data_IF_696780640354
#
_entry.id   IF_696780640354
#
_cell.length_a   1.000
_cell.length_b   1.000
_cell.length_c   1.000
_cell.angle_alpha   90.00
_cell.angle_beta   90.00
_cell.angle_gamma   90.00
#
_symmetry.space_group_name_H-M   'P 1'
#
loop_
_entity.id
_entity.type
_entity.pdbx_description
1 polymer ?
#
# COMPACT_ATOMS: atom_id res chain seq x y z
N UNK A 1 -14.81 14.29 19.68
CA UNK A 1 -14.51 12.57 19.26
C UNK A 1 -15.34 11.89 19.82
N UNK A 2 -16.08 10.99 18.44
CA UNK A 2 -16.93 9.84 18.60
C UNK A 2 -16.12 9.17 19.27
N UNK A 3 -17.32 8.11 20.35
CA UNK A 3 -16.06 7.64 20.88
C UNK A 3 -15.96 5.65 20.08
N UNK A 4 -15.02 5.67 19.88
CA UNK A 4 -14.76 4.68 19.36
C UNK A 4 -14.57 3.64 19.95
N UNK A 5 -14.71 1.88 19.21
CA UNK A 5 -15.25 1.01 20.25
C UNK A 5 -13.85 0.61 20.33
N UNK A 6 -13.70 -0.94 21.36
CA UNK A 6 -12.08 -1.18 21.12
C UNK A 6 -11.70 -2.21 20.04
N UNK A 7 -12.57 -2.54 18.93
CA UNK A 7 -12.11 -3.16 17.80
C UNK A 7 -11.79 -2.53 16.81
N UNK A 8 -12.36 -1.06 16.61
CA UNK A 8 -11.91 0.50 16.29
C UNK A 8 -10.29 0.92 16.73
N UNK A 9 -10.37 0.77 17.64
CA UNK A 9 -9.50 1.09 18.53
C UNK A 9 -7.69 0.03 18.27
N UNK A 10 -7.85 -1.12 18.38
CA UNK A 10 -7.02 -2.33 17.38
C UNK A 10 -6.96 -1.98 15.95
N UNK A 11 -7.83 -1.85 15.49
CA UNK A 11 -7.67 -1.85 13.99
C UNK A 11 -6.74 -0.91 13.68
N UNK A 12 -6.91 0.58 14.27
CA UNK A 12 -6.42 2.10 13.56
C UNK A 12 -4.95 1.52 14.77
N UNK A 13 -4.64 1.11 15.47
CA UNK A 13 -3.35 0.94 16.12
C UNK A 13 -2.35 -0.05 14.82
N UNK A 14 -3.21 -1.28 14.36
CA UNK A 14 -2.39 -2.12 13.17
C UNK A 14 -2.05 -1.04 12.07
N UNK A 15 -2.48 -0.46 11.56
CA UNK A 15 -3.00 0.13 10.32
C UNK A 15 -2.28 1.64 10.16
N UNK A 16 -2.20 2.23 11.63
CA UNK A 16 -1.83 3.54 11.49
C UNK A 16 -0.88 4.26 12.52
N UNK A 17 -0.16 2.86 13.29
CA UNK A 17 0.63 2.77 14.35
C UNK A 17 -0.05 3.76 15.15
N UNK A 18 -1.55 4.20 15.28
CA UNK A 18 -1.87 5.86 16.29
C UNK A 18 -2.74 4.77 17.74
N UNK A 19 -1.62 5.53 18.72
CA UNK A 19 -2.34 5.33 19.97
C UNK A 19 -3.24 6.50 20.85
N UNK A 20 -2.90 7.22 19.60
CA UNK A 20 -3.58 9.14 20.02
C UNK A 20 -4.14 9.56 19.00
N UNK A 21 -4.34 10.69 18.92
CA UNK A 21 -4.92 12.05 17.78
C UNK A 21 -3.94 11.96 16.61
N UNK A 22 -3.32 12.16 15.56
CA UNK A 22 -1.99 12.10 14.99
C UNK A 22 -1.59 13.72 14.91
N UNK A 23 -0.56 14.21 14.96
CA UNK A 23 0.14 15.26 15.19
C UNK A 23 -0.16 15.55 13.62
N UNK A 24 -0.45 16.87 12.66
CA UNK A 24 -0.81 16.76 11.75
C UNK A 24 -2.50 17.15 11.06
N UNK A 25 -2.31 17.39 9.77
CA UNK A 25 -3.81 16.74 9.25
C UNK A 25 -4.53 15.95 9.07
N UNK A 26 -5.28 15.29 9.74
CA UNK A 26 -5.90 13.87 9.67
C UNK A 26 -7.31 13.95 9.19
N UNK A 27 -7.80 12.92 8.64
CA UNK A 27 -9.17 12.29 8.55
C UNK A 27 -9.67 10.68 8.84
N UNK A 28 -10.14 10.94 9.98
CA UNK A 28 -10.56 9.58 10.50
C UNK A 28 -11.44 8.88 10.15
N UNK A 29 -12.11 8.01 9.74
CA UNK A 29 -13.62 7.21 9.29
C UNK A 29 -13.42 5.85 10.12
N UNK A 30 -14.95 6.21 10.35
CA UNK A 30 -14.94 4.60 11.04
C UNK A 30 -16.88 4.24 10.20
N UNK A 31 -16.52 2.45 9.76
CA UNK A 31 -17.66 2.34 9.69
C UNK A 31 -18.89 3.53 8.42
N UNK A 32 -18.29 3.82 7.13
CA UNK A 32 -18.98 4.76 6.59
C UNK A 32 -18.98 6.24 6.67
N UNK A 33 -18.39 6.15 8.05
CA UNK A 33 -18.99 7.93 8.46
C UNK A 33 -17.23 8.42 9.12
N UNK A 34 -17.36 9.74 8.74
CA UNK A 34 -16.30 10.74 9.02
C UNK A 34 -16.18 11.07 11.00
N UNK A 35 -15.50 10.03 11.56
CA UNK A 35 -15.79 10.32 12.96
C UNK A 35 -14.57 11.72 13.69
N UNK A 36 -13.71 11.95 12.90
CA UNK A 36 -12.86 12.98 12.96
C UNK A 36 -11.84 13.50 11.67
N UNK A 37 -12.21 15.31 11.94
CA UNK A 37 -11.50 15.72 10.46
C UNK A 37 -10.33 17.13 10.91
N UNK A 38 -9.05 17.10 10.85
CA UNK A 38 -8.51 18.37 11.31
C UNK A 38 -7.69 18.92 10.16
N UNK A 39 -7.77 20.12 10.00
CA UNK A 39 -6.23 20.71 8.85
C UNK A 39 -5.61 21.10 9.61
N UNK A 40 -3.56 21.48 9.00
CA UNK A 40 -3.20 22.14 9.65
C UNK A 40 -2.97 23.32 9.32
N UNK A 41 -2.00 24.30 9.26
CA UNK A 41 -1.86 25.89 8.79
C UNK A 41 -1.35 25.52 7.49
N UNK A 42 -0.82 24.30 7.33
CA UNK A 42 -0.16 24.12 5.41
C UNK A 42 -1.00 22.87 4.97
N UNK A 43 -1.54 22.16 5.84
CA UNK A 43 -2.81 21.13 4.68
C UNK A 43 -4.20 21.27 5.73
N UNK A 44 -4.68 21.50 3.78
CA UNK A 44 -6.12 21.67 4.17
C UNK A 44 -7.18 20.63 3.76
N UNK A 45 -8.18 20.10 4.15
CA UNK A 45 -8.72 18.59 4.32
C UNK A 45 -10.04 19.31 3.90
N UNK A 46 -10.60 19.18 2.99
CA UNK A 46 -12.26 19.78 2.36
C UNK A 46 -12.66 18.21 1.97
N UNK A 47 -14.11 18.53 2.13
CA UNK A 47 -15.33 17.03 1.58
C UNK A 47 -15.07 17.52 -0.44
N UNK A 48 -15.39 16.54 -0.79
CA UNK A 48 -15.70 16.91 -2.29
C UNK A 48 -17.03 16.63 -2.39
N UNK A 49 -17.34 17.93 -3.48
CA UNK A 49 -18.92 18.71 -3.65
C UNK A 49 -19.78 17.48 -3.75
N UNK A 50 -19.62 16.71 -4.13
CA UNK A 50 -20.35 15.42 -4.94
C UNK A 50 -20.44 13.96 -4.05
N UNK A 51 -19.84 14.08 -2.45
CA UNK A 51 -20.11 13.40 -1.46
C UNK A 51 -19.12 11.95 -1.67
N UNK A 52 -18.14 11.83 -2.71
CA UNK A 52 -17.63 10.97 -2.71
C UNK A 52 -15.99 10.98 -1.96
N UNK A 53 -15.82 11.70 -1.75
CA UNK A 53 -14.42 11.39 -0.45
C UNK A 53 -14.45 13.04 -0.09
N UNK A 54 -12.54 13.27 -0.46
CA UNK A 54 -12.04 14.30 0.10
C UNK A 54 -10.92 14.58 -0.42
N UNK A 55 -11.22 16.64 -0.28
CA UNK A 55 -9.61 16.87 -1.27
C UNK A 55 -8.82 17.15 -0.16
N UNK A 56 -7.36 16.83 -0.19
CA UNK A 56 -6.10 17.57 0.67
C UNK A 56 -5.15 18.10 -0.32
N UNK A 57 -5.12 19.43 0.58
CA UNK A 57 -4.10 20.50 -0.63
C UNK A 57 -3.07 20.82 0.01
N UNK A 58 -1.83 20.27 -0.13
CA UNK A 58 -0.86 20.81 1.04
C UNK A 58 0.10 22.04 0.01
N UNK A 59 -0.05 23.38 0.77
CA UNK A 59 0.91 24.31 0.84
C UNK A 59 1.98 23.89 0.02
N UNK A 60 2.85 24.71 -1.21
CA UNK A 60 4.31 24.64 -1.67
C UNK A 60 4.87 24.88 -1.02
N UNK A 61 5.73 24.11 -0.53
CA UNK A 61 7.43 24.31 0.66
C UNK A 61 6.92 23.87 1.71
N UNK A 62 5.96 23.70 2.27
CA UNK A 62 5.42 22.50 3.17
C UNK A 62 6.46 21.44 4.02
N UNK A 63 6.88 21.66 5.10
CA UNK A 63 8.18 20.32 5.34
C UNK A 63 7.40 20.29 6.43
N UNK A 64 8.23 18.61 7.04
CA UNK A 64 7.88 18.25 7.99
C UNK A 64 6.35 17.91 8.45
N UNK A 65 5.87 17.57 8.04
CA UNK A 65 3.81 17.73 7.94
C UNK A 65 3.46 16.22 7.67
N UNK A 66 2.29 15.80 8.12
CA UNK A 66 2.03 14.52 8.16
C UNK A 66 0.47 14.57 7.78
N UNK A 67 0.03 13.70 7.01
CA UNK A 67 -1.52 13.44 6.76
C UNK A 67 -1.95 11.59 7.48
N UNK A 68 -2.62 11.89 7.79
CA UNK A 68 -3.30 10.69 8.32
C UNK A 68 -4.44 10.02 7.77
N UNK A 69 -5.05 9.47 6.96
CA UNK A 69 -6.35 8.66 6.51
C UNK A 69 -6.84 7.99 7.00
N UNK A 70 -6.94 6.83 8.14
CA UNK A 70 -7.17 5.76 8.62
C UNK A 70 -8.34 5.62 8.31
N UNK A 71 -9.60 4.38 7.55
CA UNK A 71 -10.24 3.92 7.79
C UNK A 71 -10.51 2.80 8.51
N UNK A 72 -11.33 2.72 9.56
CA UNK A 72 -11.78 0.88 10.63
C UNK A 72 -13.02 0.44 10.04
N UNK A 73 -13.21 -0.58 9.75
CA UNK A 73 -14.82 -1.16 9.84
C UNK A 73 -14.84 -2.22 10.59
N UNK A 74 -15.93 -1.89 11.68
CA UNK A 74 -16.18 -3.08 12.53
C UNK A 74 -17.67 -4.15 12.38
N UNK A 75 -18.41 -3.34 11.46
CA UNK A 75 -19.74 -3.86 11.39
C UNK A 75 -19.53 -4.47 9.99
N UNK A 76 -20.39 -5.41 9.87
CA UNK A 76 -20.80 -6.57 8.58
C UNK A 76 -21.84 -6.06 7.47
N UNK A 77 -21.50 -6.60 6.41
CA UNK A 77 -22.25 -6.21 5.41
C UNK A 77 -21.79 -4.44 5.02
N UNK A 78 -20.85 -4.05 5.22
CA UNK A 78 -20.86 -2.70 4.78
C UNK A 78 -20.07 -2.57 3.61
N UNK A 79 -20.00 -2.38 2.45
CA UNK A 79 -19.55 -1.76 1.33
C UNK A 79 -19.49 0.03 1.65
N UNK A 80 -17.84 0.21 0.98
CA UNK A 80 -17.74 1.69 0.54
C UNK A 80 -16.86 1.66 0.03
N UNK A 81 -16.77 2.71 -0.94
CA UNK A 81 -15.65 3.38 -1.89
C UNK A 81 -15.42 4.44 -1.47
N UNK A 82 -14.47 5.13 -1.39
CA UNK A 82 -13.80 7.06 -0.60
C UNK A 82 -13.01 7.02 -1.92
N UNK A 83 -13.05 8.29 -2.33
CA UNK A 83 -12.55 8.80 -3.88
C UNK A 83 -11.28 10.27 -2.46
N UNK A 84 -9.84 10.30 -2.65
CA UNK A 84 -9.37 11.21 -1.97
C UNK A 84 -8.47 11.42 -3.33
N UNK A 85 -8.00 12.99 -3.16
CA UNK A 85 -7.21 13.35 -4.19
C UNK A 85 -6.01 14.40 -3.41
N UNK A 86 -4.66 13.69 -3.26
CA UNK A 86 -3.83 14.59 -3.03
C UNK A 86 -3.07 15.60 -4.14
N UNK A 87 -3.28 16.85 -3.41
CA UNK A 87 -2.32 18.09 -3.94
C UNK A 87 -1.61 18.51 -3.51
N UNK A 88 -0.87 17.96 -3.78
CA UNK A 88 0.69 18.39 -3.03
C UNK A 88 1.81 19.46 -3.98
N UNK A 89 1.95 20.54 -3.04
CA UNK A 89 2.49 21.74 -3.77
C UNK A 89 3.89 21.76 -4.15
N UNK A 90 4.44 22.37 -5.06
CA UNK A 90 6.30 22.35 -5.18
C UNK A 90 6.96 22.70 -4.15
N UNK A 91 8.07 21.73 -4.24
CA UNK A 91 8.94 21.40 -3.46
C UNK A 91 8.43 21.46 -1.88
N UNK A 92 7.45 20.55 -1.42
CA UNK A 92 6.84 20.37 0.00
C UNK A 92 7.64 18.96 0.09
N UNK A 93 7.79 18.66 1.19
CA UNK A 93 8.55 17.05 2.16
C UNK A 93 7.16 16.61 3.08
N UNK A 94 6.58 15.49 2.98
CA UNK A 94 5.26 15.51 3.85
C UNK A 94 5.43 13.80 3.69
N UNK A 95 4.81 13.55 4.58
CA UNK A 95 4.35 12.14 4.89
C UNK A 95 2.70 11.77 4.62
N UNK A 96 2.27 10.93 3.92
CA UNK A 96 0.79 10.51 3.85
C UNK A 96 0.82 8.98 4.64
N UNK A 97 0.27 8.73 5.09
CA UNK A 97 -0.20 7.52 5.75
C UNK A 97 -1.82 7.33 5.44
N UNK A 98 -2.18 6.53 4.94
CA UNK A 98 -3.00 5.66 4.67
C UNK A 98 -3.44 4.01 5.86
N UNK A 99 -4.47 3.95 5.74
CA UNK A 99 -4.50 2.36 6.78
C UNK A 99 -5.90 1.85 6.74
N UNK A 100 -6.38 0.55 5.97
CA UNK A 100 -7.67 0.47 6.05
C UNK A 100 -7.56 -1.05 6.72
N UNK A 101 -8.20 -0.83 7.84
CA UNK A 101 -8.99 -2.11 8.95
C UNK A 101 -10.58 -2.45 9.09
N UNK A 102 -10.53 -3.93 8.16
CA UNK A 102 -11.89 -4.49 8.48
C UNK A 102 -11.77 -5.87 9.31
N UNK A 103 -12.88 -5.69 10.50
CA UNK A 103 -13.21 -6.70 11.63
C UNK A 103 -14.43 -7.05 10.65
N UNK A 104 -14.85 -8.17 10.70
CA UNK A 104 -15.87 -8.75 10.69
C UNK A 104 -16.07 -10.24 11.11
N UNK A 105 -16.99 -9.62 12.11
CA UNK A 105 -17.94 -10.92 12.99
C UNK A 105 -19.16 -11.82 12.54
N UNK A 106 -19.42 -11.16 11.48
CA UNK A 106 -20.81 -11.44 10.55
C UNK A 106 -20.73 -12.53 9.85
N UNK A 107 -21.89 -12.36 8.83
CA UNK A 107 -21.69 -13.46 7.87
C UNK A 107 -21.94 -12.57 6.46
N UNK A 108 -21.92 -11.56 6.23
CA UNK A 108 -21.78 -10.03 5.34
C UNK A 108 -20.70 -10.03 4.52
N UNK A 109 -20.43 -9.98 3.72
CA UNK A 109 -18.90 -9.55 3.12
C UNK A 109 -19.02 -8.20 3.70
N UNK A 110 -17.54 -7.47 3.71
CA UNK A 110 -17.57 -6.46 4.56
C UNK A 110 -16.64 -5.70 3.56
N UNK A 111 -16.55 -4.73 2.64
CA UNK A 111 -15.72 -4.24 1.43
C UNK A 111 -14.80 -2.60 1.78
N UNK A 112 -13.93 -2.42 1.47
CA UNK A 112 -13.97 -0.93 1.46
C UNK A 112 -12.64 -0.26 0.47
N UNK A 113 -12.71 0.32 -0.70
CA UNK A 113 -11.71 0.86 -1.57
C UNK A 113 -12.20 2.42 -1.50
N UNK A 114 -10.17 2.37 -0.95
CA UNK A 114 -9.96 3.37 -1.30
C UNK A 114 -9.72 3.96 -2.92
N UNK A 115 -9.63 4.94 -3.01
CA UNK A 115 -9.12 5.38 -5.02
C UNK A 115 -8.70 6.84 -4.10
N UNK A 116 -7.56 6.90 -4.61
CA UNK A 116 -6.26 7.56 -4.32
C UNK A 116 -5.65 8.05 -5.19
N UNK A 117 -5.70 9.99 -5.48
CA UNK A 117 -5.06 10.44 -6.62
C UNK A 117 -4.25 11.38 -6.05
N UNK A 118 -2.79 10.57 -6.32
CA UNK A 118 -1.50 11.92 -5.78
C UNK A 118 -0.91 12.89 -7.10
N UNK A 119 -1.22 13.91 -7.03
CA UNK A 119 -0.53 14.79 -8.25
C UNK A 119 0.55 15.85 -7.33
N UNK A 120 1.46 15.25 -7.43
CA UNK A 120 3.18 15.42 -6.97
C UNK A 120 3.43 16.66 -7.82
N UNK A 121 3.58 18.11 -7.37
CA UNK A 121 3.86 19.10 -7.89
C UNK A 121 5.62 19.49 -7.64
N UNK A 122 5.98 20.18 -8.56
CA UNK A 122 7.46 19.96 -9.18
C UNK A 122 8.48 20.18 -7.74
N UNK A 123 9.09 19.25 -7.89
CA UNK A 123 10.59 19.41 -6.68
C UNK A 123 9.97 18.87 -5.22
N UNK A 124 9.07 18.28 -5.23
CA UNK A 124 8.20 18.05 -4.13
C UNK A 124 8.51 16.36 -4.01
N UNK A 125 8.43 16.41 -2.33
CA UNK A 125 8.83 15.02 -1.55
C UNK A 125 7.99 14.32 -1.07
N UNK A 126 7.16 13.34 -0.97
CA UNK A 126 6.16 12.68 -0.75
C UNK A 126 6.55 11.21 -0.32
N UNK A 127 6.43 10.54 1.14
CA UNK A 127 6.71 9.60 1.63
C UNK A 127 5.02 9.08 1.95
N UNK A 128 4.32 7.97 1.16
CA UNK A 128 3.44 7.59 1.13
C UNK A 128 2.90 6.02 2.01
N UNK A 129 2.68 5.63 3.08
CA UNK A 129 2.73 4.93 3.63
C UNK A 129 0.95 4.02 3.55
N UNK A 130 0.66 2.67 3.32
CA UNK A 130 -0.55 2.18 3.28
C UNK A 130 -0.04 1.11 3.91
N UNK A 131 -1.09 0.79 4.83
CA UNK A 131 -1.37 -0.46 5.39
C UNK A 131 -3.14 -1.29 5.31
N UNK A 132 -2.97 -2.32 4.96
CA UNK A 132 -3.96 -3.30 5.16
C UNK A 132 -4.11 -4.59 5.89
N UNK A 133 -5.78 -4.81 6.96
CA UNK A 133 -5.41 -5.21 8.32
C UNK A 133 -6.96 -5.95 8.32
N UNK A 134 -7.09 -7.15 7.84
CA UNK A 134 -7.97 -7.84 8.56
C UNK A 134 -8.31 -8.70 10.12
N UNK A 135 -9.21 -8.52 10.38
CA UNK A 135 -9.75 -9.62 11.38
C UNK A 135 -10.84 -9.91 11.36
N UNK A 136 -11.41 -10.82 12.75
CA UNK A 136 -12.90 -11.06 13.14
C UNK A 136 -12.97 -12.77 13.00
N UNK A 137 -13.72 -13.46 13.51
CA UNK A 137 -14.08 -14.51 13.13
C UNK A 137 -15.37 -15.34 12.47
N UNK A 138 -15.59 -14.15 11.53
CA UNK A 138 -17.21 -14.39 11.22
C UNK A 138 -17.16 -15.43 9.74
N UNK A 139 -18.14 -15.38 9.36
CA UNK A 139 -18.09 -16.18 7.79
C UNK A 139 -17.71 -15.18 6.43
N UNK A 140 -18.42 -13.79 6.54
CA UNK A 140 -17.92 -12.80 5.95
C UNK A 140 -16.67 -12.48 5.33
N UNK A 141 -16.22 -12.16 4.25
CA UNK A 141 -15.46 -11.90 3.41
C UNK A 141 -15.17 -10.41 3.83
N UNK A 142 -13.56 -10.03 4.15
CA UNK A 142 -12.82 -8.94 4.33
C UNK A 142 -11.88 -8.15 3.06
N UNK A 143 -12.85 -7.33 2.34
CA UNK A 143 -12.42 -7.33 1.24
C UNK A 143 -11.72 -5.34 0.70
N UNK A 144 -10.43 -5.28 0.10
CA UNK A 144 -9.81 -4.48 -0.12
C UNK A 144 -9.05 -4.28 -1.62
N UNK A 145 -10.27 -3.35 -2.38
CA UNK A 145 -9.54 -3.10 -3.24
C UNK A 145 -8.92 -1.50 -4.11
N UNK A 146 -8.38 -1.51 -3.14
CA UNK A 146 -7.83 0.11 -3.20
C UNK A 146 -6.98 0.43 -4.47
N UNK A 147 -7.19 1.50 -5.12
CA UNK A 147 -6.68 1.95 -6.43
C UNK A 147 -5.43 3.39 -6.12
N UNK A 148 -4.66 3.29 -6.40
CA UNK A 148 -3.80 4.83 -6.35
C UNK A 148 -3.38 5.31 -8.23
N UNK A 149 -3.55 6.21 -8.12
CA UNK A 149 -2.74 7.04 -9.10
C UNK A 149 -2.37 7.74 -9.14
N UNK A 150 -1.05 8.24 -9.47
CA UNK A 150 -0.01 9.16 -9.45
C UNK A 150 0.47 9.47 -10.56
N UNK A 151 0.43 11.23 -10.86
CA UNK A 151 0.71 12.16 -11.50
C UNK A 151 2.24 12.56 -11.10
N UNK A 152 3.22 12.44 -11.56
CA UNK A 152 4.69 13.27 -10.86
C UNK A 152 5.21 13.98 -11.58
N UNK A 153 5.29 15.63 -11.15
CA UNK A 153 5.68 17.01 -11.73
C UNK A 153 7.41 16.52 -11.94
N UNK A 154 8.17 17.25 -12.73
CA UNK A 154 9.36 17.87 -13.01
C UNK A 154 10.42 17.50 -11.47
N UNK A 155 11.23 16.71 -10.97
CA UNK A 155 12.13 16.77 -10.17
C UNK A 155 11.21 16.01 -8.67
N UNK A 156 10.29 15.25 -9.15
CA UNK A 156 9.62 15.43 -7.98
C UNK A 156 10.17 13.79 -7.38
N UNK A 157 9.50 13.91 -6.18
CA UNK A 157 10.10 12.10 -5.46
C UNK A 157 9.31 11.64 -4.79
N UNK A 158 8.89 10.44 -4.81
CA UNK A 158 7.76 9.32 -4.07
C UNK A 158 8.20 8.24 -3.79
N UNK A 159 8.01 8.19 -2.83
CA UNK A 159 8.40 6.68 -1.74
C UNK A 159 7.01 5.93 -1.41
N UNK A 160 6.67 4.93 -1.40
CA UNK A 160 5.94 3.97 -1.75
C UNK A 160 5.77 2.78 -0.55
N UNK A 161 5.90 2.60 0.78
CA UNK A 161 5.33 1.56 1.56
C UNK A 161 4.36 0.81 1.21
N UNK A 162 3.49 -0.25 0.65
CA UNK A 162 2.51 -1.00 0.54
C UNK A 162 2.63 -1.96 1.38
N UNK A 163 1.42 -2.59 2.32
CA UNK A 163 1.85 -3.23 3.57
C UNK A 163 0.41 -4.24 3.63
N UNK A 164 0.56 -5.44 3.15
CA UNK A 164 -0.73 -6.14 3.87
C UNK A 164 -0.03 -7.06 4.58
N UNK A 165 -0.89 -6.74 5.97
CA UNK A 165 -0.54 -7.26 7.11
C UNK A 165 -0.82 -9.11 7.33
N UNK A 166 -2.09 -9.05 7.32
CA UNK A 166 -2.95 -10.33 7.02
C UNK A 166 -4.28 -10.19 6.94
N UNK A 167 -4.82 -11.36 6.91
CA UNK A 167 -6.06 -11.54 7.46
C UNK A 167 -6.97 -11.07 6.32
N UNK A 168 -6.80 -10.54 4.86
CA UNK A 168 -7.83 -9.89 3.52
C UNK A 168 -8.23 -10.98 3.00
N UNK A 169 -9.40 -11.30 2.88
CA UNK A 169 -9.82 -12.40 1.67
C UNK A 169 -10.17 -12.21 0.43
N UNK A 170 -10.19 -11.12 0.24
CA UNK A 170 -9.37 -10.58 -1.52
C UNK A 170 -9.03 -9.16 -1.56
N UNK A 171 -8.36 -9.43 -2.32
CA UNK A 171 -7.71 -8.02 -2.85
C UNK A 171 -7.50 -7.61 -4.04
N UNK A 172 -7.99 -6.54 -4.92
CA UNK A 172 -7.29 -6.12 -6.29
C UNK A 172 -6.96 -4.77 -6.11
N UNK A 173 -5.43 -4.63 -6.27
CA UNK A 173 -4.54 -3.59 -5.72
C UNK A 173 -4.12 -2.92 -7.25
N UNK A 174 -4.66 -2.06 -7.57
CA UNK A 174 -4.14 -1.27 -8.51
C UNK A 174 -3.50 -0.28 -8.55
N UNK A 175 -1.68 0.12 -9.26
CA UNK A 175 -1.16 1.55 -8.69
C UNK A 175 -0.66 2.05 -10.13
N UNK A 176 -1.10 3.26 -10.68
CA UNK A 176 -0.74 3.59 -11.68
C UNK A 176 0.15 5.15 -11.55
N UNK A 177 1.29 5.24 -12.14
CA UNK A 177 2.21 5.91 -11.82
C UNK A 177 2.91 7.01 -13.34
N UNK A 178 2.46 8.03 -13.99
CA UNK A 178 3.14 9.03 -14.60
C UNK A 178 4.45 9.87 -14.44
N UNK A 179 5.28 9.53 -14.51
CA UNK A 179 6.69 10.43 -13.96
C UNK A 179 6.93 11.62 -14.97
N UNK A 180 7.46 12.48 -15.17
CA UNK A 180 8.00 13.50 -15.99
C UNK A 180 9.68 13.93 -15.72
N UNK A 181 10.38 14.70 -16.44
CA UNK A 181 11.66 14.61 -16.02
C UNK A 181 12.30 14.77 -14.61
N UNK A 182 13.43 13.99 -14.76
CA UNK A 182 13.96 14.04 -13.12
C UNK A 182 12.77 13.67 -12.24
N UNK A 183 11.88 13.02 -12.32
CA UNK A 183 10.95 12.38 -11.22
C UNK A 183 11.79 11.18 -10.94
N UNK A 184 11.27 10.74 -9.57
CA UNK A 184 11.74 9.39 -8.90
C UNK A 184 10.64 8.37 -8.62
N UNK A 185 10.46 7.51 -8.57
CA UNK A 185 9.53 6.59 -7.88
C UNK A 185 10.01 5.43 -7.56
N UNK A 186 10.31 5.19 -5.51
CA UNK A 186 10.61 4.02 -4.70
C UNK A 186 8.94 3.63 -4.84
N UNK A 187 9.29 1.81 -4.71
CA UNK A 187 7.44 1.15 -4.39
C UNK A 187 8.39 -0.14 -3.81
N UNK A 188 8.12 -0.23 -2.67
CA UNK A 188 8.06 -1.59 -1.60
C UNK A 188 6.66 -2.18 -0.99
N UNK A 189 6.46 -2.99 -1.90
CA UNK A 189 5.25 -3.82 -1.62
C UNK A 189 5.53 -5.23 -0.41
N UNK A 190 4.67 -5.55 0.39
CA UNK A 190 5.27 -6.33 1.06
C UNK A 190 3.72 -7.06 1.17
N UNK A 191 3.65 -8.14 1.30
CA UNK A 191 2.21 -9.06 1.13
C UNK A 191 1.83 -10.27 1.44
N UNK A 192 1.59 -10.79 2.63
CA UNK A 192 1.28 -11.79 2.80
C UNK A 192 -0.17 -12.43 2.59
N UNK A 193 -0.35 -13.65 2.41
CA UNK A 193 -1.50 -14.54 2.14
C UNK A 193 -1.84 -15.75 2.71
N UNK A 194 -2.68 -16.39 3.39
CA UNK A 194 -2.63 -17.40 4.03
C UNK A 194 -4.43 -17.85 3.95
N UNK A 195 -4.58 -19.25 4.52
CA UNK A 195 -5.71 -19.67 4.13
C UNK A 195 -6.07 -19.71 2.98
N UNK A 196 -7.02 -19.41 2.37
CA UNK A 196 -7.99 -19.50 0.73
C UNK A 196 -8.21 -18.20 0.43
N UNK A 197 -6.90 -17.24 0.99
CA UNK A 197 -6.94 -15.61 0.46
C UNK A 197 -6.37 -15.58 -1.14
N UNK A 198 -6.80 -14.25 -1.58
CA UNK A 198 -6.56 -14.07 -2.89
C UNK A 198 -6.21 -12.95 -2.87
N UNK A 199 -4.93 -12.47 -3.64
CA UNK A 199 -4.45 -11.44 -3.51
C UNK A 199 -4.27 -10.78 -5.19
N UNK A 200 -4.58 -10.04 -6.08
CA UNK A 200 -3.75 -9.52 -7.36
C UNK A 200 -3.48 -8.02 -6.47
N UNK A 201 -2.30 -7.78 -7.31
CA UNK A 201 -1.77 -6.04 -7.61
C UNK A 201 -0.60 -6.49 -8.58
N UNK A 202 -1.38 -5.41 -9.48
CA UNK A 202 -1.03 -4.57 -10.66
C UNK A 202 -0.52 -3.58 -10.30
N UNK A 203 0.68 -3.19 -10.92
CA UNK A 203 1.93 -1.54 -11.14
C UNK A 203 1.83 -1.23 -12.49
N UNK A 204 1.45 -0.13 -12.80
CA UNK A 204 2.06 0.22 -14.40
C UNK A 204 2.55 1.52 -13.77
N UNK A 205 3.74 1.61 -14.01
CA UNK A 205 4.53 2.54 -14.47
C UNK A 205 5.29 3.09 -15.74
N UNK A 206 4.67 4.68 -15.79
CA UNK A 206 5.46 5.37 -17.01
C UNK A 206 6.13 6.21 -16.72
N UNK A 207 7.57 6.32 -17.40
CA UNK A 207 8.30 7.20 -17.17
C UNK A 207 9.01 8.20 -18.33
N UNK A 208 7.87 8.90 -18.91
CA UNK A 208 7.61 9.73 -19.50
C UNK A 208 8.62 11.15 -19.72
N UNK A 209 9.51 11.29 -19.04
CA UNK A 209 10.60 12.39 -18.79
C UNK A 209 12.12 11.91 -18.99
N UNK A 210 12.89 12.86 -19.59
CA UNK A 210 14.23 12.58 -19.69
C UNK A 210 14.73 12.31 -18.04
N UNK A 211 15.57 11.19 -17.73
CA UNK A 211 16.35 11.00 -16.25
C UNK A 211 15.42 10.18 -15.09
N UNK A 212 14.05 10.30 -15.07
CA UNK A 212 12.72 9.77 -14.81
C UNK A 212 13.58 8.41 -13.97
N UNK A 213 13.25 7.95 -13.25
CA UNK A 213 13.54 6.89 -12.63
C UNK A 213 12.08 5.54 -11.74
N UNK A 214 12.09 5.07 -11.60
CA UNK A 214 11.48 3.81 -10.62
C UNK A 214 12.31 2.27 -10.21
N UNK A 215 11.73 2.53 -9.21
CA UNK A 215 12.17 0.89 -8.63
C UNK A 215 11.37 0.50 -7.77
N UNK A 216 10.64 -0.55 -8.32
CA UNK A 216 9.31 -1.06 -7.96
C UNK A 216 9.82 -2.87 -7.21
N UNK A 217 9.57 -2.78 -5.83
CA UNK A 217 10.05 -4.22 -5.58
C UNK A 217 9.05 -4.49 -4.51
N UNK A 218 8.26 -5.91 -4.89
CA UNK A 218 7.41 -6.64 -3.98
C UNK A 218 7.96 -7.78 -3.90
N UNK A 219 7.29 -8.13 -2.22
CA UNK A 219 7.93 -8.98 -1.71
C UNK A 219 6.77 -9.93 -1.02
N UNK A 220 6.75 -11.21 -1.45
CA UNK A 220 5.32 -12.14 -1.03
C UNK A 220 5.55 -13.30 -0.92
N UNK A 221 4.72 -13.49 0.19
CA UNK A 221 4.40 -14.73 0.63
C UNK A 221 3.48 -15.39 0.67
N UNK A 222 3.01 -16.30 0.46
CA UNK A 222 1.71 -17.52 -0.08
C UNK A 222 1.79 -18.39 0.71
N UNK A 223 0.95 -18.46 1.91
CA UNK A 223 0.94 -19.49 2.81
C UNK A 223 -0.29 -20.52 2.56
N UNK A 224 -0.60 -21.63 2.98
CA UNK A 224 -1.78 -22.86 2.57
C UNK A 224 -2.17 -22.94 1.70
N UNK A 225 -3.56 -22.48 1.23
CA UNK A 225 -3.98 -22.71 0.04
C UNK A 225 -4.35 -21.07 -0.66
N UNK A 226 -3.91 -20.39 -0.08
CA UNK A 226 -3.89 -18.92 -0.97
C UNK A 226 -3.08 -19.29 -2.21
N UNK A 227 -3.27 -17.74 -3.11
CA UNK A 227 -3.00 -17.57 -4.18
C UNK A 227 -3.16 -15.91 -4.03
N UNK A 228 -1.54 -15.75 -4.68
CA UNK A 228 -0.79 -13.88 -5.19
C UNK A 228 -0.82 -14.19 -6.73
N UNK A 229 -1.31 -13.46 -7.30
CA UNK A 229 -0.66 -13.11 -8.85
C UNK A 229 -0.40 -11.26 -8.82
N UNK A 230 0.99 -11.41 -9.49
CA UNK A 230 1.66 -9.59 -9.50
C UNK A 230 1.89 -9.42 -10.78
N UNK A 231 1.17 -8.44 -11.12
CA UNK A 231 1.45 -7.88 -12.58
C UNK A 231 2.07 -6.73 -12.47
N UNK A 232 3.67 -6.64 -12.98
CA UNK A 232 4.33 -5.26 -12.96
C UNK A 232 4.90 -5.07 -14.01
N UNK A 233 4.39 -3.83 -14.71
CA UNK A 233 4.66 -3.36 -15.81
C UNK A 233 5.65 -1.48 -15.74
N UNK A 234 6.67 -1.51 -16.07
CA UNK A 234 7.25 -0.35 -16.85
C UNK A 234 7.56 0.15 -17.96
N UNK A 235 6.97 1.09 -18.78
CA UNK A 235 7.48 1.95 -19.56
C UNK A 235 8.24 3.06 -19.69
N UNK A 236 9.30 2.73 -20.24
CA UNK A 236 10.20 3.85 -20.72
C UNK A 236 9.95 4.20 -21.91
N UNK A 237 9.49 5.71 -21.95
CA UNK A 237 9.53 6.44 -22.79
C UNK A 237 10.14 7.43 -23.51
N UNK A 238 11.41 7.93 -22.51
CA UNK A 238 12.44 8.37 -22.34
C UNK A 238 14.15 8.03 -22.07
N UNK A 239 14.79 8.82 -22.20
CA UNK A 239 15.96 8.41 -21.35
C UNK A 239 16.19 8.45 -19.83
N UNK A 240 15.93 7.26 -19.66
CA UNK A 240 15.15 6.41 -18.20
C UNK A 240 16.08 5.52 -17.82
N UNK A 241 15.39 5.54 -16.22
CA UNK A 241 16.37 4.14 -15.47
C UNK A 241 14.79 3.79 -14.25
N UNK A 242 14.07 2.09 -15.43
CA UNK A 242 13.63 0.96 -14.33
C UNK A 242 14.22 0.03 -13.82
N UNK A 243 14.02 -0.47 -12.63
CA UNK A 243 14.16 -1.29 -11.50
C UNK A 243 13.08 -2.01 -11.70
N UNK A 244 12.54 -3.49 -11.14
CA UNK A 244 11.56 -4.27 -10.63
C UNK A 244 11.74 -5.69 -10.26
N UNK A 245 11.71 -5.58 -9.07
CA UNK A 245 11.98 -7.23 -8.08
C UNK A 245 10.75 -7.61 -7.82
N UNK A 246 10.52 -8.86 -8.15
CA UNK A 246 9.89 -9.77 -7.47
C UNK A 246 10.57 -11.11 -6.59
N UNK A 247 10.26 -10.55 -5.09
CA UNK A 247 10.47 -12.05 -4.82
C UNK A 247 9.48 -12.41 -3.80
N UNK A 248 9.51 -13.74 -3.74
CA UNK A 248 8.46 -14.57 -2.91
C UNK A 248 8.92 -16.13 -2.71
N UNK A 249 8.09 -16.38 -1.59
CA UNK A 249 7.70 -17.77 -0.48
C UNK A 249 6.69 -17.85 -0.72
N UNK A 250 6.90 -19.71 -1.38
CA UNK A 250 5.94 -20.47 -1.25
C UNK A 250 6.14 -21.47 0.04
N UNK A 251 4.85 -21.69 1.02
CA UNK A 251 4.53 -22.54 1.56
C UNK A 251 3.14 -23.40 1.51
N UNK A 252 3.26 -24.53 2.39
CA UNK A 252 2.27 -25.31 1.72
C UNK A 252 1.71 -25.82 0.42
N UNK A 253 0.42 -25.66 -0.18
CA UNK A 253 -0.06 -25.34 -1.21
C UNK A 253 -0.08 -24.33 -1.65
N UNK A 254 0.24 -23.10 -1.50
CA UNK A 254 0.61 -21.72 -1.43
C UNK A 254 0.86 -21.32 -3.00
N UNK A 255 0.32 -20.64 -3.50
CA UNK A 255 0.82 -20.36 -5.80
C UNK A 255 1.04 -19.24 -5.53
N UNK A 256 1.84 -18.75 -6.63
CA UNK A 256 1.98 -17.01 -6.61
C UNK A 256 2.54 -17.29 -8.29
N UNK A 257 1.98 -16.13 -8.53
CA UNK A 257 2.11 -15.84 -9.99
C UNK A 257 2.59 -14.56 -10.53
N UNK A 258 3.78 -14.54 -10.96
CA UNK A 258 4.23 -13.17 -11.42
C UNK A 258 4.46 -12.64 -12.57
N UNK A 259 3.75 -11.78 -13.45
CA UNK A 259 3.92 -11.49 -14.70
C UNK A 259 4.07 -10.17 -15.07
N UNK A 260 5.88 -10.10 -15.39
CA UNK A 260 6.14 -8.88 -15.59
C UNK A 260 6.33 -8.46 -17.18
N UNK A 261 6.60 -6.89 -17.36
CA UNK A 261 6.41 -6.75 -18.40
C UNK A 261 7.27 -5.15 -18.63
N UNK A 262 8.03 -5.28 -19.62
CA UNK A 262 9.06 -3.94 -19.08
C UNK A 262 8.88 -3.50 -21.05
N UNK A 263 8.80 -2.42 -20.80
CA UNK A 263 8.50 -1.48 -22.59
C UNK A 263 9.18 -0.36 -22.88
N UNK A 264 10.16 -0.57 -23.65
CA UNK A 264 11.17 0.55 -24.34
C UNK A 264 10.82 1.17 -24.94
N UNK A 265 10.16 2.30 -25.21
CA UNK A 265 10.09 3.24 -26.64
C UNK A 265 11.09 3.89 -26.73
N UNK A 266 12.38 4.48 -25.91
CA UNK A 266 13.51 4.73 -26.33
C UNK A 266 14.53 4.21 -26.41
N UNK A 267 15.65 4.49 -27.23
CA UNK A 267 16.88 3.56 -27.24
C UNK A 267 18.00 3.96 -26.05
N UNK A 268 17.64 5.06 -25.45
CA UNK A 268 18.26 5.33 -23.94
C UNK A 268 17.81 4.90 -22.67
N UNK A 269 16.48 4.22 -22.84
CA UNK A 269 15.79 3.71 -21.46
C UNK A 269 16.67 2.33 -21.22
N UNK A 270 17.03 2.57 -20.15
CA UNK A 270 17.72 1.64 -19.33
C UNK A 270 16.38 0.46 -18.35
N UNK A 271 15.59 -0.15 -18.89
CA UNK A 271 14.79 -0.84 -17.81
C UNK A 271 14.99 -2.32 -17.71
N UNK A 272 15.60 -3.04 -16.25
CA UNK A 272 15.77 -4.33 -15.32
C UNK A 272 14.71 -4.69 -14.93
N UNK A 273 14.22 -5.93 -14.98
CA UNK A 273 13.57 -7.22 -14.01
C UNK A 273 14.28 -8.16 -13.63
N UNK A 274 14.02 -8.84 -12.35
CA UNK A 274 14.51 -9.84 -11.16
C UNK A 274 13.46 -10.27 -10.73
N UNK A 275 13.57 -12.04 -10.65
CA UNK A 275 12.31 -12.73 -10.22
C UNK A 275 12.63 -13.65 -9.50
N UNK A 276 12.18 -13.71 -8.62
CA UNK A 276 12.70 -15.18 -7.67
C UNK A 276 11.55 -15.63 -6.82
N UNK A 277 10.96 -17.14 -7.19
CA UNK A 277 9.92 -17.20 -6.64
C UNK A 277 10.27 -18.82 -5.98
N UNK A 278 10.58 -18.87 -4.14
CA UNK A 278 11.03 -20.79 -3.70
C UNK A 278 9.91 -20.97 -2.30
N UNK A 279 10.62 -22.05 -2.10
CA UNK A 279 10.29 -22.20 -0.65
C UNK A 279 11.49 -21.79 0.46
N UNK A 280 10.96 -21.61 1.26
CA UNK A 280 11.85 -21.38 2.85
C UNK A 280 13.37 -22.26 2.55
N UNK A 281 14.87 -21.70 2.30
CA UNK A 281 15.51 -22.43 2.44
C UNK A 281 16.05 -23.32 3.56
N UNK A 282 15.86 -24.47 3.46
CA UNK A 282 16.23 -25.56 4.63
C UNK A 282 17.16 -25.40 5.49
N UNK A 283 18.16 -25.07 5.12
CA UNK A 283 19.93 -24.38 6.11
C UNK A 283 19.40 -23.70 7.01
N UNK A 284 18.48 -22.38 6.41
CA UNK A 284 17.93 -21.29 7.36
C UNK A 284 17.22 -22.19 8.72
N UNK A 285 16.15 -22.66 8.63
CA UNK A 285 15.20 -23.13 8.85
C UNK A 285 16.10 -24.07 10.20
N UNK A 286 16.71 -25.00 9.66
CA UNK A 286 17.72 -26.21 10.29
C UNK A 286 18.51 -25.30 11.44
N UNK A 287 19.24 -23.98 11.16
CA UNK A 287 20.01 -23.13 11.82
C UNK A 287 19.41 -22.59 13.08
N UNK A 288 17.96 -21.65 12.56
CA UNK A 288 17.20 -20.98 13.80
C UNK A 288 17.14 -22.53 14.83
N UNK A 289 16.42 -23.58 14.18
CA UNK A 289 15.97 -24.98 15.21
C UNK A 289 17.03 -25.19 16.31
N UNK A 290 18.63 -24.76 15.46
CA UNK A 290 19.36 -25.50 16.49
C UNK A 290 19.95 -24.22 17.94
N UNK A 291 19.31 -22.98 17.44
CA UNK A 291 19.91 -21.72 18.31
C UNK A 291 18.33 -21.99 19.18
N UNK A 292 17.42 -23.17 19.51
CA UNK A 292 16.21 -23.38 20.50
C UNK A 292 15.16 -23.10 19.79
N UNK A 293 15.02 -22.50 18.53
CA UNK A 293 13.14 -22.45 18.32
C UNK A 293 12.68 -23.48 17.75
N UNK A 294 11.01 -23.71 17.89
CA UNK A 294 10.79 -24.57 17.48
C UNK A 294 10.87 -24.50 15.87
N UNK A 295 10.48 -25.78 14.81
CA UNK A 295 10.13 -25.40 13.54
C UNK A 295 9.26 -24.07 12.49
N UNK A 296 7.87 -24.08 13.84
CA UNK A 296 6.74 -23.13 13.38
C UNK A 296 7.35 -21.48 13.77
N UNK A 297 8.26 -21.52 14.87
CA UNK A 297 8.92 -20.04 15.27
C UNK A 297 10.10 -20.02 14.38
N UNK A 298 10.93 -20.60 14.00
CA UNK A 298 11.62 -20.67 12.97
C UNK A 298 10.89 -20.03 11.63
N UNK A 299 10.64 -20.60 10.93
CA UNK A 299 9.35 -19.92 9.72
C UNK A 299 8.40 -18.74 9.64
N UNK A 300 8.11 -18.10 11.00
CA UNK A 300 7.66 -17.23 11.43
C UNK A 300 9.02 -16.23 11.28
N UNK A 301 9.60 -16.52 11.88
CA UNK A 301 11.04 -15.35 12.07
C UNK A 301 11.54 -14.81 10.72
N UNK A 302 11.87 -16.30 9.74
CA UNK A 302 11.91 -16.50 8.36
C UNK A 302 11.26 -15.33 7.68
N UNK A 303 9.89 -15.52 7.92
CA UNK A 303 8.71 -14.45 7.52
C UNK A 303 8.82 -13.15 7.37
N UNK A 304 8.81 -13.04 8.83
CA UNK A 304 9.14 -11.34 9.52
C UNK A 304 10.38 -10.82 9.04
N UNK A 305 11.63 -11.67 8.71
CA UNK A 305 12.72 -11.22 8.47
C UNK A 305 12.60 -10.57 6.81
N UNK A 306 11.81 -11.51 6.17
CA UNK A 306 11.84 -10.88 4.40
C UNK A 306 10.93 -10.30 3.94
N UNK A 307 9.65 -10.23 5.02
CA UNK A 307 8.49 -8.80 5.05
C UNK A 307 9.16 -7.72 5.82
N UNK A 308 10.08 -7.83 6.39
CA UNK A 308 11.21 -6.51 6.98
C UNK A 308 11.83 -5.63 6.06
#
# INVERSE_FOLDING_TARGET
>A
MLKMDEIQKRLLLEVADLHDVPMGAYNLRANGKSVGRGSSANIEITSKEDGSGIDIHIKPGTKNESVHIPVVMSESGMKETVYNDFYIGEGADVVIVAGCGIDNCGTQDSEHDGVHRFFVGENAKVKYVEKHYGSGDGMGQRILNPVTEVTMEAGSSMEMEMVQIKGVDSTSRTTKANLKADASLIVRERLMTHGKQYAYSEYEVSLDGENASADVVSRGVAKDKSYQKLDLRIVGNAACHGHTECDSIIMDEGRILAVPSLEANNVDAMLVHEAAIGKIAGDQLIKLMTLGLTEKEAEEQIVNGFLK
#
